data_IF_823870583076
#
_entry.id   IF_823870583076
#
_cell.length_a   1.000
_cell.length_b   1.000
_cell.length_c   1.000
_cell.angle_alpha   90.00
_cell.angle_beta   90.00
_cell.angle_gamma   90.00
#
_symmetry.space_group_name_H-M   'P 1'
#
loop_
_entity.id
_entity.type
_entity.pdbx_description
1 polymer ?
#
# COMPACT_ATOMS: atom_id res chain seq x y z
N UNK A 1 -50.44 39.61 -25.81
CA UNK A 1 -49.48 38.55 -26.28
C UNK A 1 -48.39 38.42 -24.64
N UNK A 2 -48.25 39.46 -24.73
CA UNK A 2 -47.31 39.43 -23.25
C UNK A 2 -47.29 38.77 -21.89
N UNK A 3 -49.09 39.42 -21.71
CA UNK A 3 -49.54 39.07 -20.40
C UNK A 3 -49.99 37.34 -20.35
N UNK A 4 -50.09 36.77 -21.60
CA UNK A 4 -50.40 35.13 -21.63
C UNK A 4 -48.54 34.34 -21.43
N UNK A 5 -47.88 35.16 -21.77
CA UNK A 5 -46.78 34.80 -21.59
C UNK A 5 -45.83 34.70 -19.92
N UNK A 6 -46.56 35.74 -19.29
CA UNK A 6 -46.05 35.81 -17.88
C UNK A 6 -47.14 34.52 -17.39
N UNK A 7 -47.97 34.58 -17.50
CA UNK A 7 -49.16 33.92 -16.52
C UNK A 7 -48.69 32.04 -16.75
N UNK A 8 -47.94 32.06 -18.00
CA UNK A 8 -47.10 30.33 -18.21
C UNK A 8 -45.81 30.24 -17.76
N UNK A 9 -44.84 31.38 -17.78
CA UNK A 9 -44.35 31.00 -17.18
C UNK A 9 -44.03 31.56 -15.04
N UNK A 10 -45.06 31.87 -14.36
CA UNK A 10 -44.87 32.06 -13.28
C UNK A 10 -45.18 31.03 -12.45
N UNK A 11 -46.09 29.61 -12.83
CA UNK A 11 -46.21 28.63 -12.22
C UNK A 11 -45.22 27.19 -12.46
N UNK A 12 -44.47 27.86 -13.53
CA UNK A 12 -43.03 26.88 -13.63
C UNK A 12 -41.48 27.25 -13.02
N UNK A 13 -41.46 29.12 -12.71
CA UNK A 13 -40.74 29.49 -11.74
C UNK A 13 -41.16 29.04 -9.98
N UNK A 14 -42.15 29.01 -9.96
CA UNK A 14 -42.59 28.59 -8.50
C UNK A 14 -42.33 27.26 -8.20
N UNK A 15 -42.54 25.99 -9.43
CA UNK A 15 -42.25 25.13 -9.10
C UNK A 15 -40.52 24.54 -8.85
N UNK A 16 -39.84 25.21 -10.20
CA UNK A 16 -38.63 25.30 -9.92
C UNK A 16 -37.94 25.83 -8.46
N UNK A 17 -38.38 26.55 -8.35
CA UNK A 17 -38.11 27.24 -7.17
C UNK A 17 -37.94 26.44 -6.04
N UNK A 18 -38.99 26.05 -5.66
CA UNK A 18 -39.41 25.14 -4.98
C UNK A 18 -38.39 23.76 -4.88
N UNK A 19 -38.21 23.23 -5.95
CA UNK A 19 -37.33 22.17 -6.31
C UNK A 19 -35.88 22.46 -5.86
N UNK A 20 -35.52 23.58 -6.48
CA UNK A 20 -34.22 24.17 -6.04
C UNK A 20 -34.17 24.40 -4.38
N UNK A 21 -34.97 24.73 -3.62
CA UNK A 21 -34.84 24.93 -2.04
C UNK A 21 -35.36 23.62 -1.69
N UNK A 22 -35.77 22.72 -1.53
CA UNK A 22 -35.72 21.32 -1.38
C UNK A 22 -34.75 20.84 -1.49
N UNK A 23 -34.00 20.89 -2.67
CA UNK A 23 -33.03 20.73 -2.77
C UNK A 23 -31.40 20.52 -1.89
N UNK A 24 -31.66 22.08 -1.89
CA UNK A 24 -30.53 23.16 -1.02
C UNK A 24 -31.25 22.81 0.72
N UNK A 25 -32.22 22.29 0.76
CA UNK A 25 -32.79 21.69 2.38
C UNK A 25 -31.74 20.04 2.30
N UNK A 26 -31.87 19.40 1.36
CA UNK A 26 -31.73 18.16 1.42
C UNK A 26 -29.65 18.00 1.18
N UNK A 27 -29.39 19.03 0.66
CA UNK A 27 -28.02 18.89 0.44
C UNK A 27 -27.58 19.76 1.95
N UNK A 28 -27.72 20.72 2.57
CA UNK A 28 -27.85 20.92 3.81
C UNK A 28 -28.11 20.25 5.06
N UNK A 29 -28.81 19.47 4.91
CA UNK A 29 -29.07 18.43 6.02
C UNK A 29 -28.32 17.08 5.74
N UNK A 30 -27.56 16.83 4.66
CA UNK A 30 -26.75 15.84 4.06
C UNK A 30 -25.23 16.72 4.78
N UNK A 31 -25.14 17.79 4.47
CA UNK A 31 -23.92 18.48 5.18
C UNK A 31 -23.97 18.57 6.48
N UNK A 32 -24.84 18.36 7.05
CA UNK A 32 -25.18 18.71 9.25
C UNK A 32 -24.96 17.02 9.61
N UNK A 33 -25.60 16.27 8.79
CA UNK A 33 -25.12 15.16 8.92
C UNK A 33 -23.74 14.67 8.81
N UNK A 34 -22.95 14.73 7.95
CA UNK A 34 -21.82 14.57 8.26
C UNK A 34 -20.68 15.71 8.62
N UNK A 35 -21.38 17.05 9.46
CA UNK A 35 -20.77 17.74 10.33
C UNK A 35 -20.77 17.63 12.07
N UNK A 36 -21.80 16.64 12.29
CA UNK A 36 -21.94 16.24 13.83
C UNK A 36 -20.91 14.61 13.67
N UNK A 37 -19.49 14.98 13.02
CA UNK A 37 -18.67 13.89 13.83
C UNK A 37 -18.66 14.28 15.61
N UNK A 38 -19.67 13.37 16.25
CA UNK A 38 -19.52 13.26 17.56
C UNK A 38 -18.05 12.02 17.60
N UNK A 39 -17.36 13.44 18.59
CA UNK A 39 -15.90 12.78 18.87
C UNK A 39 -16.08 11.46 19.54
N UNK A 40 -15.19 10.66 18.45
CA UNK A 40 -15.99 9.07 18.64
C UNK A 40 -14.89 8.66 19.92
N UNK A 41 -15.09 8.21 21.09
CA UNK A 41 -14.58 8.05 22.53
C UNK A 41 -13.20 7.68 22.38
N UNK A 42 -12.52 9.05 22.74
CA UNK A 42 -10.87 8.64 22.19
C UNK A 42 -10.29 6.91 22.25
N UNK A 43 -10.43 6.57 21.62
CA UNK A 43 -9.30 5.06 21.52
C UNK A 43 -8.06 5.37 22.31
N UNK A 44 -7.77 4.27 23.52
CA UNK A 44 -6.87 4.80 24.05
C UNK A 44 -5.40 3.75 23.24
N UNK A 45 -4.48 4.72 23.20
CA UNK A 45 -3.09 4.63 22.35
C UNK A 45 -2.80 3.34 22.44
N UNK A 46 -2.96 1.88 23.73
CA UNK A 46 -2.76 0.72 23.39
C UNK A 46 -3.81 -0.26 22.57
N UNK A 47 -5.06 0.33 22.84
CA UNK A 47 -6.03 -0.05 21.50
C UNK A 47 -5.50 -0.12 20.37
N UNK A 48 -5.29 1.47 19.71
CA UNK A 48 -4.85 2.16 18.79
C UNK A 48 -3.89 1.31 18.08
N UNK A 49 -3.06 0.81 18.77
CA UNK A 49 -1.41 -0.17 18.66
C UNK A 49 -1.74 -1.45 18.18
N UNK A 50 -2.56 -1.86 19.28
CA UNK A 50 -2.72 -3.39 18.67
C UNK A 50 -3.36 -3.51 17.78
N UNK A 51 -5.01 -2.57 17.36
CA UNK A 51 -5.45 -2.64 16.53
C UNK A 51 -5.05 -2.83 15.10
N UNK A 52 -3.67 -1.50 15.05
CA UNK A 52 -2.71 -0.86 13.47
C UNK A 52 -1.92 -2.64 13.27
N UNK A 53 -1.72 -2.61 14.60
CA UNK A 53 -0.20 -3.86 14.71
C UNK A 53 -1.15 -5.29 13.84
N UNK A 54 -2.71 -5.15 14.40
CA UNK A 54 -3.27 -6.45 13.98
C UNK A 54 -3.68 -5.97 12.33
N UNK A 55 -3.91 -5.11 11.86
CA UNK A 55 -4.47 -4.51 10.58
C UNK A 55 -3.25 -4.34 9.43
N UNK A 56 -2.05 -4.81 9.92
CA UNK A 56 -0.28 -4.80 9.21
C UNK A 56 -0.58 -6.15 9.20
N UNK A 57 -0.85 -6.90 10.30
CA UNK A 57 -0.51 -8.54 10.16
C UNK A 57 -1.77 -9.24 9.39
N UNK A 58 -2.61 -8.71 9.64
CA UNK A 58 -3.92 -9.23 8.33
C UNK A 58 -3.71 -8.67 6.97
N UNK A 59 -3.32 -7.50 6.46
CA UNK A 59 -3.32 -7.11 5.48
C UNK A 59 -1.46 -7.49 4.72
N UNK A 60 -0.65 -8.05 5.29
CA UNK A 60 0.21 -8.70 5.29
C UNK A 60 -0.20 -9.59 4.42
N UNK A 61 -0.55 -10.57 5.76
CA UNK A 61 -0.95 -12.47 4.77
C UNK A 61 -1.68 -12.05 3.56
N UNK A 62 -2.67 -10.60 3.28
CA UNK A 62 -3.34 -11.03 2.13
C UNK A 62 -2.56 -10.77 0.94
N UNK A 63 -1.34 -9.88 1.28
CA UNK A 63 -0.17 -9.52 0.28
C UNK A 63 0.66 -10.54 0.03
N UNK A 64 0.83 -11.40 0.46
CA UNK A 64 1.58 -12.63 0.83
C UNK A 64 1.39 -13.77 -0.15
N UNK A 65 -0.45 -13.32 0.17
CA UNK A 65 -1.02 -14.45 -1.20
C UNK A 65 -1.18 -13.77 -2.74
N UNK A 66 -0.19 -12.75 -2.72
CA UNK A 66 0.01 -12.39 -4.25
C UNK A 66 1.38 -13.13 -4.61
N UNK A 67 2.60 -13.32 -4.02
CA UNK A 67 3.25 -14.33 -4.16
C UNK A 67 3.08 -15.82 -4.65
N UNK A 68 1.55 -16.24 -4.00
CA UNK A 68 1.41 -17.51 -4.16
C UNK A 68 0.66 -17.56 -5.73
N UNK A 69 -0.35 -16.34 -6.03
CA UNK A 69 -0.80 -15.45 -7.06
C UNK A 69 0.22 -15.45 -8.49
N UNK A 70 1.55 -15.29 -8.33
CA UNK A 70 2.21 -14.71 -8.87
C UNK A 70 2.97 -16.21 -9.57
N UNK A 71 3.17 -16.93 -8.27
CA UNK A 71 3.80 -18.53 -8.82
C UNK A 71 2.96 -19.23 -9.70
N UNK A 72 1.60 -19.30 -9.29
CA UNK A 72 0.81 -19.53 -9.95
C UNK A 72 0.37 -18.93 -11.44
N UNK A 73 0.34 -17.53 -11.99
CA UNK A 73 0.25 -17.29 -13.33
C UNK A 73 1.41 -17.60 -14.08
N UNK A 74 2.61 -17.73 -13.18
CA UNK A 74 3.79 -17.66 -13.82
C UNK A 74 3.97 -19.28 -14.87
N UNK A 75 3.70 -20.07 -13.59
CA UNK A 75 3.75 -21.91 -13.71
C UNK A 75 2.97 -22.04 -14.74
N UNK A 76 1.58 -21.36 -15.18
CA UNK A 76 0.96 -21.25 -16.36
C UNK A 76 1.18 -20.83 -17.64
N UNK A 77 1.99 -19.70 -18.00
CA UNK A 77 2.58 -19.19 -19.07
C UNK A 77 3.80 -19.74 -19.39
N UNK A 78 4.54 -20.44 -18.60
CA UNK A 78 5.88 -21.22 -19.21
C UNK A 78 5.22 -22.68 -19.50
N UNK A 79 6.17 -23.01 -20.53
CA UNK A 79 6.87 -24.69 -21.17
C UNK A 79 6.32 -25.52 -19.59
N UNK A 80 5.51 -26.41 -20.27
CA UNK A 80 5.36 -27.84 -18.58
C UNK A 80 6.38 -27.97 -18.04
N UNK A 81 7.45 -28.55 -18.87
CA UNK A 81 9.02 -28.26 -18.57
C UNK A 81 9.48 -27.79 -17.59
N UNK A 82 9.21 -26.69 -17.47
CA UNK A 82 10.15 -25.21 -16.69
C UNK A 82 9.04 -25.38 -15.58
N UNK A 83 8.01 -25.81 -15.30
CA UNK A 83 6.48 -25.21 -14.38
C UNK A 83 7.55 -25.87 -12.74
N UNK A 84 8.73 -26.52 -12.71
CA UNK A 84 8.89 -26.81 -11.32
C UNK A 84 10.07 -25.91 -11.31
N UNK A 85 11.08 -25.09 -12.27
CA UNK A 85 11.78 -24.19 -11.87
C UNK A 85 11.59 -22.79 -11.49
N UNK A 86 10.39 -22.57 -12.37
CA UNK A 86 9.68 -21.23 -11.73
C UNK A 86 9.02 -21.34 -10.43
N UNK A 87 8.64 -22.42 -9.87
CA UNK A 87 8.27 -22.43 -8.83
C UNK A 87 9.33 -22.46 -7.82
N UNK A 88 10.70 -23.17 -7.69
CA UNK A 88 11.39 -22.96 -6.85
C UNK A 88 12.40 -21.86 -6.89
N UNK A 89 12.36 -20.85 -8.31
CA UNK A 89 12.56 -19.38 -8.27
C UNK A 89 11.39 -18.64 -7.27
N UNK A 90 10.27 -18.97 -7.27
CA UNK A 90 9.29 -17.88 -6.53
C UNK A 90 9.69 -18.30 -5.06
N UNK A 91 9.62 -19.60 -4.44
CA UNK A 91 10.07 -19.90 -3.55
C UNK A 91 11.60 -19.09 -3.05
N UNK A 92 12.64 -18.83 -3.72
CA UNK A 92 13.69 -18.03 -3.46
C UNK A 92 13.99 -16.99 -3.66
N UNK A 93 13.01 -16.47 -4.60
CA UNK A 93 13.44 -14.68 -4.78
C UNK A 93 12.15 -14.24 -3.30
N UNK A 94 11.02 -15.07 -2.79
CA UNK A 94 11.01 -14.62 -1.48
C UNK A 94 11.32 -14.82 -0.27
N UNK A 95 12.24 -15.73 -0.28
CA UNK A 95 13.66 -16.03 0.67
C UNK A 95 14.32 -15.02 0.97
N UNK A 96 14.96 -14.60 -0.63
CA UNK A 96 16.21 -13.29 -0.71
C UNK A 96 15.22 -12.29 -0.52
N UNK A 97 14.09 -11.82 -0.92
CA UNK A 97 13.87 -10.54 -0.66
C UNK A 97 13.35 -10.30 0.66
N UNK A 98 13.23 -11.71 1.26
CA UNK A 98 12.78 -11.09 3.07
C UNK A 98 14.55 -10.73 4.29
N UNK A 99 15.41 -11.96 3.58
CA UNK A 99 16.65 -11.38 3.82
C UNK A 99 17.17 -10.45 3.65
N UNK A 100 17.02 -9.98 2.44
CA UNK A 100 17.94 -8.58 1.57
C UNK A 100 16.96 -7.36 2.63
N UNK A 101 15.94 -7.56 2.27
CA UNK A 101 14.97 -6.27 3.13
C UNK A 101 15.45 -6.31 4.41
N UNK A 102 15.34 -7.28 5.24
CA UNK A 102 15.66 -7.58 6.71
C UNK A 102 17.50 -6.88 7.25
N UNK A 103 18.29 -7.00 6.12
CA UNK A 103 19.52 -7.15 5.84
C UNK A 103 20.15 -5.41 6.16
N UNK A 104 19.03 -4.33 4.88
CA UNK A 104 19.26 -3.49 4.29
C UNK A 104 18.38 -2.49 4.35
N UNK A 105 17.50 -3.52 3.73
CA UNK A 105 16.03 -2.63 2.62
C UNK A 105 15.07 -2.20 3.98
N UNK A 106 14.93 -2.42 5.03
CA UNK A 106 14.10 -1.63 5.68
C UNK A 106 14.60 -0.07 6.29
N UNK A 107 15.99 -0.44 7.23
CA UNK A 107 16.30 0.93 7.30
C UNK A 107 16.60 2.06 6.22
N UNK A 108 17.24 1.45 5.41
CA UNK A 108 17.41 2.04 3.77
C UNK A 108 16.25 2.70 3.34
N UNK A 109 14.91 2.26 3.77
CA UNK A 109 13.53 2.86 3.31
C UNK A 109 13.27 3.60 4.07
N UNK A 110 13.60 3.85 5.35
CA UNK A 110 12.53 4.08 6.53
C UNK A 110 13.31 5.18 7.20
N UNK A 111 14.39 4.85 7.58
CA UNK A 111 15.35 5.55 8.40
C UNK A 111 16.37 6.45 8.40
N UNK A 112 16.72 7.69 8.59
CA UNK A 112 17.75 8.81 8.56
C UNK A 112 17.32 9.14 7.12
N UNK A 113 16.48 9.47 6.39
CA UNK A 113 15.77 9.64 4.80
C UNK A 113 15.64 11.17 5.20
N UNK A 114 14.83 11.88 5.46
CA UNK A 114 15.22 12.99 6.01
C UNK A 114 14.95 14.25 5.46
N UNK A 115 14.00 14.06 4.04
CA UNK A 115 13.30 14.83 2.72
C UNK A 115 14.59 14.09 1.86
N UNK A 116 15.69 13.37 1.90
CA UNK A 116 16.57 13.19 0.96
C UNK A 116 16.30 12.35 0.04
N UNK A 117 17.51 11.44 -0.52
CA UNK A 117 17.22 10.30 -1.34
C UNK A 117 17.82 9.08 -0.72
N UNK A 118 18.34 8.81 0.45
CA UNK A 118 19.09 7.52 0.83
C UNK A 118 18.77 7.78 2.49
N UNK A 119 17.96 6.56 2.67
CA UNK A 119 18.56 6.17 4.16
C UNK A 119 19.60 5.28 4.58
N UNK A 120 19.35 5.18 6.02
CA UNK A 120 20.60 4.20 6.31
C UNK A 120 21.17 3.05 6.06
N UNK A 121 22.09 2.73 6.05
CA UNK A 121 22.57 1.43 5.42
C UNK A 121 22.89 0.60 7.06
N UNK A 122 21.40 0.07 7.59
CA UNK A 122 22.33 -0.93 8.92
C UNK A 122 20.96 -1.69 8.71
N UNK A 123 21.44 -2.94 9.67
CA UNK A 123 20.12 -3.78 9.96
C UNK A 123 18.86 -3.54 10.56
N UNK A 124 18.03 -4.02 10.32
CA UNK A 124 16.46 -4.04 10.81
C UNK A 124 17.00 -4.67 12.57
N UNK A 125 16.76 -4.01 13.73
CA UNK A 125 16.94 -4.29 15.02
C UNK A 125 15.86 -3.45 16.04
N UNK A 126 14.71 -3.54 15.63
CA UNK A 126 13.51 -2.75 15.97
C UNK A 126 12.57 -3.88 16.27
N UNK A 127 12.78 -4.92 16.14
CA UNK A 127 11.33 -6.09 15.92
C UNK A 127 11.41 -6.58 17.39
N UNK A 128 11.60 -6.09 18.37
CA UNK A 128 11.65 -6.11 19.86
C UNK A 128 10.66 -5.19 20.64
N UNK A 129 10.71 -3.75 19.65
CA UNK A 129 11.03 -2.54 20.31
C UNK A 129 8.89 -1.90 20.29
N UNK A 130 8.52 -1.82 21.51
CA UNK A 130 6.95 -1.55 21.58
C UNK A 130 7.42 -0.34 22.32
N UNK A 131 6.67 0.88 20.86
CA UNK A 131 6.34 2.29 21.11
C UNK A 131 5.10 2.43 20.88
N UNK A 132 4.22 2.75 21.74
CA UNK A 132 2.63 3.33 22.06
C UNK A 132 3.11 4.30 20.53
N UNK A 133 3.72 5.38 20.80
CA UNK A 133 3.35 6.69 20.06
C UNK A 133 3.39 6.21 18.71
N UNK A 134 4.37 5.54 18.18
CA UNK A 134 4.79 5.37 16.66
C UNK A 134 3.23 4.21 16.19
N UNK A 135 2.01 3.83 17.17
CA UNK A 135 0.93 3.52 17.03
C UNK A 135 0.67 2.34 16.13
N UNK A 136 2.16 1.14 16.16
CA UNK A 136 2.21 0.02 15.67
C UNK A 136 3.45 -0.89 15.73
N UNK A 137 3.68 -2.19 15.84
CA UNK A 137 4.36 -2.48 16.46
C UNK A 137 5.32 -2.69 15.09
N UNK A 138 6.90 -2.20 15.10
CA UNK A 138 7.97 -2.37 13.92
C UNK A 138 8.28 -3.64 13.21
N UNK A 139 7.63 -4.83 14.15
CA UNK A 139 8.14 -6.02 13.42
C UNK A 139 6.62 -6.43 12.61
N UNK A 140 5.35 -5.99 13.04
CA UNK A 140 4.57 -5.85 11.59
C UNK A 140 4.55 -5.08 10.47
N UNK A 141 5.04 -3.68 10.86
CA UNK A 141 5.42 -3.23 9.78
C UNK A 141 6.55 -3.45 8.66
N UNK A 142 7.56 -3.80 9.82
CA UNK A 142 8.17 -4.69 8.11
C UNK A 142 7.65 -5.64 7.82
N UNK A 143 6.66 -6.34 8.22
CA UNK A 143 6.28 -7.66 7.73
C UNK A 143 5.89 -7.29 6.17
N UNK A 144 4.88 -6.51 6.76
CA UNK A 144 4.32 -5.64 5.46
C UNK A 144 4.23 -4.98 4.61
N UNK A 145 5.78 -4.63 4.61
CA UNK A 145 6.72 -3.92 4.00
C UNK A 145 7.38 -5.02 2.79
N UNK A 146 8.17 -6.19 3.56
CA UNK A 146 8.74 -7.02 3.52
C UNK A 146 7.72 -7.82 2.21
N UNK A 147 6.67 -7.81 2.19
CA UNK A 147 5.60 -8.68 1.18
C UNK A 147 5.59 -7.70 0.29
N UNK A 148 4.98 -6.30 0.17
CA UNK A 148 5.25 -5.57 -1.34
C UNK A 148 6.67 -5.76 -2.22
N UNK A 149 7.96 -5.87 -1.16
CA UNK A 149 9.08 -5.95 -1.66
C UNK A 149 9.24 -7.34 -2.57
N UNK A 150 9.11 -8.67 -2.14
CA UNK A 150 9.00 -9.75 -2.13
C UNK A 150 7.62 -9.99 -3.61
N UNK A 151 6.96 -9.38 -3.66
CA UNK A 151 5.80 -9.37 -4.89
C UNK A 151 6.64 -8.59 -5.84
N UNK A 152 7.21 -7.20 -5.96
CA UNK A 152 7.87 -6.26 -6.51
C UNK A 152 9.23 -7.38 -7.43
N UNK A 153 9.90 -8.50 -6.49
CA UNK A 153 10.71 -9.66 -6.98
C UNK A 153 9.96 -10.06 -8.23
N UNK A 154 8.45 -10.75 -7.66
CA UNK A 154 7.51 -11.72 -8.23
C UNK A 154 7.42 -11.40 -9.73
N UNK A 155 6.65 -9.61 -9.72
CA UNK A 155 5.96 -8.91 -10.79
C UNK A 155 7.58 -9.28 -11.98
N UNK A 156 8.82 -9.00 -11.64
CA UNK A 156 9.79 -8.77 -12.57
C UNK A 156 10.23 -10.47 -12.62
N UNK A 157 9.74 -11.22 -12.25
CA UNK A 157 9.85 -12.78 -12.16
C UNK A 157 9.93 -12.91 -13.48
N UNK A 158 8.32 -12.66 -13.66
CA UNK A 158 7.58 -13.19 -14.82
C UNK A 158 7.99 -12.62 -16.16
N UNK A 159 8.36 -11.49 -16.25
CA UNK A 159 9.22 -10.29 -17.08
C UNK A 159 10.43 -11.38 -17.42
N UNK A 160 11.14 -12.04 -16.82
CA UNK A 160 12.14 -12.63 -16.81
C UNK A 160 12.52 -14.45 -17.38
N UNK A 161 10.96 -15.07 -16.60
CA UNK A 161 10.89 -15.90 -17.44
C UNK A 161 11.20 -17.09 -18.68
N UNK A 162 11.76 -18.03 -18.09
CA UNK A 162 12.43 -18.83 -19.33
C UNK A 162 13.58 -17.76 -20.21
N UNK A 163 14.08 -16.74 -19.58
CA UNK A 163 15.10 -15.83 -20.13
C UNK A 163 16.13 -15.55 -19.58
N UNK A 164 16.33 -16.30 -18.39
CA UNK A 164 17.44 -15.96 -17.23
C UNK A 164 17.57 -17.58 -16.76
N UNK A 165 18.92 -17.33 -16.26
CA UNK A 165 19.41 -18.55 -15.77
C UNK A 165 19.02 -18.19 -13.99
N UNK A 166 18.88 -19.15 -13.37
CA UNK A 166 18.60 -19.04 -11.78
C UNK A 166 19.61 -18.43 -11.45
N UNK A 167 21.09 -18.98 -11.15
CA UNK A 167 21.99 -17.52 -10.11
C UNK A 167 21.78 -16.37 -10.92
N UNK A 168 21.93 -15.82 -11.50
CA UNK A 168 21.99 -14.51 -12.37
C UNK A 168 20.77 -13.72 -11.86
N UNK A 169 19.80 -14.31 -11.74
CA UNK A 169 18.44 -14.19 -11.49
C UNK A 169 18.23 -13.77 -9.79
N UNK A 170 18.57 -14.76 -9.20
CA UNK A 170 19.02 -14.67 -7.45
C UNK A 170 20.03 -13.16 -7.07
N UNK A 171 21.04 -13.00 -8.10
CA UNK A 171 21.92 -12.24 -7.49
C UNK A 171 21.17 -10.79 -7.90
N UNK A 172 20.52 -10.46 -8.98
CA UNK A 172 19.19 -9.64 -9.56
C UNK A 172 18.55 -9.36 -9.01
N UNK A 173 17.64 -10.11 -7.89
CA UNK A 173 16.77 -9.77 -7.34
C UNK A 173 17.16 -9.79 -5.83
N UNK A 174 18.24 -10.20 -5.00
CA UNK A 174 18.84 -9.89 -3.74
C UNK A 174 19.02 -8.16 -4.29
N UNK A 175 19.82 -7.67 -5.15
CA UNK A 175 20.42 -6.35 -5.44
C UNK A 175 18.80 -5.39 -5.89
N UNK A 176 17.78 -5.68 -6.66
CA UNK A 176 16.44 -5.10 -6.25
C UNK A 176 15.85 -4.67 -4.88
N UNK A 177 15.67 -5.61 -4.31
CA UNK A 177 15.11 -5.93 -2.73
C UNK A 177 16.00 -5.43 -1.84
N UNK A 178 17.11 -5.36 -1.44
CA UNK A 178 17.69 -4.84 -0.97
C UNK A 178 18.60 -3.37 -0.94
N UNK A 179 18.09 -3.19 -2.57
CA UNK A 179 18.73 -1.47 -2.89
C UNK A 179 17.55 -1.15 -3.87
N UNK A 180 17.26 -0.86 -4.69
CA UNK A 180 16.49 -0.42 -5.74
C UNK A 180 15.18 -0.38 -5.20
N UNK A 181 14.61 -0.91 -4.59
CA UNK A 181 13.09 -1.20 -4.26
C UNK A 181 13.20 -0.03 -3.30
N UNK A 182 14.04 0.23 -2.30
CA UNK A 182 14.08 0.75 -0.73
C UNK A 182 14.67 1.87 -1.01
N UNK A 183 15.74 2.38 -2.15
CA UNK A 183 15.97 3.49 -2.45
C UNK A 183 14.18 4.14 -3.19
N UNK A 184 14.03 3.71 -4.23
CA UNK A 184 12.54 4.22 -4.60
C UNK A 184 11.61 4.26 -3.57
N UNK A 185 11.11 3.01 -2.73
CA UNK A 185 10.28 3.54 -2.08
C UNK A 185 10.00 4.42 -0.40
N UNK A 186 11.69 4.71 -0.13
CA UNK A 186 12.36 6.05 0.69
C UNK A 186 11.53 7.42 -0.02
N UNK A 187 11.87 7.47 -1.13
CA UNK A 187 11.36 8.57 -1.78
C UNK A 187 10.12 9.16 -1.49
N UNK A 188 9.31 8.16 -1.49
CA UNK A 188 7.70 8.76 -1.25
C UNK A 188 7.43 8.42 0.27
N UNK A 189 7.53 7.14 0.60
CA UNK A 189 7.08 6.31 2.48
C UNK A 189 8.19 6.53 3.19
N UNK A 190 9.31 6.86 2.95
CA UNK A 190 10.59 6.83 4.32
C UNK A 190 10.21 8.38 4.22
N UNK A 191 9.52 9.42 3.92
CA UNK A 191 9.68 10.80 3.94
C UNK A 191 10.68 11.30 3.29
N UNK A 192 10.95 10.91 1.86
CA UNK A 192 12.30 11.35 1.16
C UNK A 192 11.53 12.61 0.01
N UNK A 193 12.18 13.00 -1.02
CA UNK A 193 12.16 14.27 -1.50
C UNK A 193 10.75 14.49 -2.34
N UNK A 194 10.07 13.16 -2.20
CA UNK A 194 8.94 12.66 -2.95
C UNK A 194 7.42 13.05 -2.49
N UNK A 195 8.04 12.95 -1.01
CA UNK A 195 6.55 13.13 -0.24
C UNK A 195 5.97 14.40 0.43
N UNK A 196 6.63 15.72 -0.20
CA UNK A 196 6.34 17.11 -0.03
C UNK A 196 5.15 17.42 -1.19
#
# INVERSE_FOLDING_TARGET
>A
MLNKLIHSLLPALGRNALKLSIFSIVLAFSFSAFAQEEAAPAVSGEVAYILNTFLFLVCGFLVMFMAAGFCMLEAGQVRSKNTAVICLKNIGLFSIAGIMYYLIGYNLMYDGVDGGYLGSFSMFDRSSEVDIETGYAAASDWYFQMVFVATTASIVSGALAERILIWPFFLFIALLTGFVYPIAGSWQWGGGWLSE
#
